data_IF_757359694129
#
_entry.id   IF_757359694129
#
_cell.length_a   1.000
_cell.length_b   1.000
_cell.length_c   1.000
_cell.angle_alpha   90.00
_cell.angle_beta   90.00
_cell.angle_gamma   90.00
#
_symmetry.space_group_name_H-M   'P 1'
#
loop_
_entity.id
_entity.type
_entity.pdbx_description
1 polymer ?
#
# COMPACT_ATOMS: atom_id res chain seq x y z
N UNK A 1 -9.08 -4.30 12.86
CA UNK A 1 -8.25 -3.47 12.07
C UNK A 1 -8.27 -1.88 12.88
N UNK A 2 -7.43 -1.21 12.95
CA UNK A 2 -7.91 0.16 13.11
C UNK A 2 -8.39 0.56 11.54
N UNK A 3 -9.21 1.23 11.17
CA UNK A 3 -9.58 1.96 10.09
C UNK A 3 -9.49 3.40 10.68
N UNK A 4 -9.13 4.40 10.40
CA UNK A 4 -8.91 5.77 10.67
C UNK A 4 -10.80 6.27 9.92
N UNK A 5 -11.47 6.79 10.98
CA UNK A 5 -12.80 6.89 10.19
C UNK A 5 -12.75 8.54 10.24
N UNK A 6 -12.63 9.43 9.19
CA UNK A 6 -13.62 10.94 9.67
C UNK A 6 -14.51 10.78 10.78
N UNK A 7 -15.04 11.63 10.86
CA UNK A 7 -15.90 11.77 11.76
C UNK A 7 -17.13 12.53 10.72
N UNK A 8 -18.20 11.79 9.83
CA UNK A 8 -18.94 12.41 9.49
C UNK A 8 -19.72 13.23 10.02
N UNK A 9 -19.94 14.60 9.66
CA UNK A 9 -21.43 14.60 9.56
C UNK A 9 -22.33 14.00 9.25
N UNK A 10 -24.02 13.22 10.53
CA UNK A 10 -24.88 12.93 10.45
C UNK A 10 -25.72 13.11 9.15
N UNK A 11 -25.42 13.70 8.05
CA UNK A 11 -26.25 14.21 6.63
C UNK A 11 -26.05 13.34 5.29
N UNK A 12 -24.63 13.27 5.05
CA UNK A 12 -24.28 12.15 4.33
C UNK A 12 -24.62 11.02 4.18
N UNK A 13 -25.40 10.20 3.60
CA UNK A 13 -25.83 8.75 2.97
C UNK A 13 -24.18 7.84 2.55
N UNK A 14 -24.34 6.88 3.25
CA UNK A 14 -23.51 5.76 2.47
C UNK A 14 -22.33 5.84 1.56
N UNK A 15 -21.75 6.62 1.52
CA UNK A 15 -20.79 6.96 0.73
C UNK A 15 -19.30 6.39 1.34
N UNK A 16 -18.75 5.52 1.02
CA UNK A 16 -17.40 4.61 1.84
C UNK A 16 -16.24 5.49 1.66
N UNK A 17 -16.26 6.17 3.18
CA UNK A 17 -15.05 7.16 2.51
C UNK A 17 -14.01 6.01 3.27
N UNK A 18 -12.41 6.13 1.83
CA UNK A 18 -11.33 5.65 2.41
C UNK A 18 -10.71 6.57 3.01
N UNK A 19 -9.91 5.47 3.65
CA UNK A 19 -8.91 6.30 4.75
C UNK A 19 -7.71 7.02 3.65
N UNK A 20 -7.44 8.45 3.92
CA UNK A 20 -5.85 9.01 3.18
C UNK A 20 -5.14 8.57 4.16
N UNK A 21 -3.95 9.60 3.37
CA UNK A 21 -2.64 9.25 4.37
C UNK A 21 -2.64 10.14 5.27
N UNK A 22 -2.99 11.53 5.08
CA UNK A 22 -3.82 12.06 6.21
C UNK A 22 -4.03 11.41 7.65
N UNK A 23 -4.85 10.55 7.72
CA UNK A 23 -5.50 10.16 8.81
C UNK A 23 -4.45 8.73 9.05
N UNK A 24 -4.06 8.20 8.33
CA UNK A 24 -3.05 6.85 8.07
C UNK A 24 -1.80 7.96 9.00
N UNK A 25 -1.15 8.73 9.02
CA UNK A 25 -0.28 9.52 9.81
C UNK A 25 -0.97 10.42 11.08
N UNK A 26 -2.03 10.78 11.38
CA UNK A 26 -2.72 10.95 12.51
C UNK A 26 -2.85 9.98 13.46
N UNK A 27 -3.48 9.12 12.89
CA UNK A 27 -3.52 7.37 13.95
C UNK A 27 -1.75 6.65 13.98
N UNK A 28 -0.76 6.95 13.39
CA UNK A 28 0.26 6.97 13.81
C UNK A 28 0.67 7.72 15.18
N UNK A 29 0.40 9.03 15.21
CA UNK A 29 0.53 10.00 15.89
C UNK A 29 -0.02 10.23 17.50
N UNK A 30 -1.71 9.21 17.40
CA UNK A 30 -2.31 8.92 18.33
C UNK A 30 -0.97 8.01 19.00
N UNK A 31 -0.42 8.66 20.35
CA UNK A 31 -0.36 7.64 21.18
C UNK A 31 -1.05 6.75 21.56
N UNK A 32 -2.10 7.08 22.29
CA UNK A 32 -3.55 6.57 23.22
C UNK A 32 -4.21 5.52 22.19
N UNK A 33 -3.94 5.95 21.06
CA UNK A 33 -4.67 4.79 19.95
C UNK A 33 -3.52 3.51 20.11
N UNK A 34 -2.46 3.85 19.85
CA UNK A 34 -1.49 2.90 19.76
C UNK A 34 -1.21 1.97 20.91
N UNK A 35 -1.59 2.81 21.88
CA UNK A 35 -1.48 2.37 23.63
C UNK A 35 -2.49 1.03 23.74
N UNK A 36 -3.90 1.34 23.33
CA UNK A 36 -5.45 0.85 23.44
C UNK A 36 -4.66 -0.69 22.28
N UNK A 37 -4.63 0.16 21.17
CA UNK A 37 -4.34 -1.44 20.29
C UNK A 37 -3.36 -2.52 20.83
N UNK A 38 -2.55 -2.19 21.11
CA UNK A 38 -1.53 -3.00 21.76
C UNK A 38 -1.65 -4.16 23.76
N UNK A 39 -2.30 -2.98 23.86
CA UNK A 39 -3.36 -3.12 25.09
C UNK A 39 -4.06 -4.20 25.08
N UNK A 40 -4.88 -4.50 23.68
CA UNK A 40 -6.31 -5.12 24.04
C UNK A 40 -5.99 -6.08 23.27
N UNK A 41 -4.50 -6.74 22.79
CA UNK A 41 -4.54 -7.55 21.59
C UNK A 41 -3.22 -8.17 22.46
N UNK A 42 -3.09 -9.50 22.39
CA UNK A 42 -2.22 -10.26 23.34
C UNK A 42 -0.88 -9.93 22.43
N UNK A 43 0.14 -10.29 23.00
CA UNK A 43 1.63 -9.91 23.13
C UNK A 43 2.42 -10.23 21.60
N UNK A 44 1.51 -10.84 20.69
CA UNK A 44 2.12 -11.43 19.39
C UNK A 44 1.17 -10.28 18.03
N UNK A 45 0.84 -9.12 18.49
CA UNK A 45 0.14 -8.59 17.88
C UNK A 45 1.08 -8.21 17.23
N UNK A 46 0.46 -7.72 15.36
CA UNK A 46 1.82 -6.87 14.81
C UNK A 46 0.25 -5.26 14.33
N UNK A 47 0.89 -4.56 14.15
CA UNK A 47 0.41 -3.24 13.52
C UNK A 47 0.74 -3.19 12.03
N UNK A 48 -0.01 -3.45 11.05
CA UNK A 48 0.13 -3.29 9.40
C UNK A 48 -0.34 -1.75 9.17
N UNK A 49 0.61 -0.96 8.98
CA UNK A 49 1.00 0.74 8.46
C UNK A 49 0.34 0.78 7.11
N UNK A 50 -0.39 0.67 6.36
CA UNK A 50 -0.86 0.70 4.81
C UNK A 50 -0.70 1.97 4.33
N UNK A 51 0.21 2.49 3.26
CA UNK A 51 -0.16 3.85 3.06
C UNK A 51 0.40 3.93 1.73
N UNK A 52 0.10 4.62 0.92
CA UNK A 52 0.58 4.58 -0.76
C UNK A 52 1.51 5.68 -1.26
N UNK A 53 1.98 6.45 -2.05
CA UNK A 53 2.65 7.30 -2.65
C UNK A 53 2.67 8.27 -3.62
N UNK A 54 1.10 7.82 -3.79
CA UNK A 54 0.71 8.53 -5.32
C UNK A 54 0.16 10.13 -4.82
N UNK A 55 0.08 10.38 -3.49
CA UNK A 55 -0.11 12.07 -3.26
C UNK A 55 1.36 12.12 -2.55
N UNK A 56 2.60 11.55 -2.53
CA UNK A 56 3.55 12.88 -1.59
C UNK A 56 3.94 13.90 -1.82
N UNK A 57 3.44 14.75 -3.23
CA UNK A 57 3.63 15.80 -3.58
C UNK A 57 2.97 17.46 -3.05
N UNK A 58 1.48 16.41 -1.88
CA UNK A 58 0.42 16.65 -1.17
C UNK A 58 1.44 17.90 0.07
N UNK A 59 0.74 19.06 0.68
CA UNK A 59 1.21 19.51 1.34
C UNK A 59 0.76 18.60 3.11
N UNK A 60 2.24 18.77 3.50
CA UNK A 60 2.15 17.90 4.80
C UNK A 60 2.89 16.24 4.37
N UNK A 61 2.54 15.78 3.53
CA UNK A 61 3.09 14.58 3.56
C UNK A 61 4.56 14.40 3.51
N UNK A 62 5.33 15.43 2.84
CA UNK A 62 6.51 16.39 3.06
C UNK A 62 7.82 14.83 3.07
N UNK A 63 8.11 14.06 2.07
CA UNK A 63 8.54 13.05 2.59
C UNK A 63 9.52 13.09 0.72
N UNK A 64 10.84 13.11 0.73
CA UNK A 64 11.42 13.55 -0.25
C UNK A 64 11.62 12.27 -0.95
N UNK A 65 11.31 12.90 -2.25
CA UNK A 65 11.24 12.17 -3.71
C UNK A 65 12.58 11.61 -4.07
N UNK A 66 12.85 10.31 -4.46
CA UNK A 66 14.25 10.41 -5.34
C UNK A 66 14.30 10.61 -6.04
N UNK A 67 15.10 11.29 -7.19
CA UNK A 67 15.07 11.60 -8.92
C UNK A 67 14.46 10.34 -9.68
N UNK A 68 12.98 10.47 -9.87
CA UNK A 68 12.63 9.81 -10.59
C UNK A 68 13.59 9.63 -12.14
N UNK A 69 13.37 11.01 -12.61
CA UNK A 69 13.56 11.11 -14.29
C UNK A 69 15.34 10.76 -14.38
N UNK A 70 15.34 9.41 -15.37
CA UNK A 70 16.28 9.27 -15.63
C UNK A 70 17.23 7.90 -14.83
N UNK A 71 16.18 7.76 -13.46
CA UNK A 71 16.91 6.88 -12.69
C UNK A 71 16.93 5.29 -12.98
N UNK A 72 18.25 5.12 -12.82
CA UNK A 72 18.90 3.74 -13.42
C UNK A 72 18.20 2.58 -12.69
N UNK A 73 17.92 2.05 -12.26
CA UNK A 73 17.19 1.31 -11.25
C UNK A 73 15.90 1.42 -10.45
N UNK A 74 15.11 1.05 -10.87
CA UNK A 74 13.55 1.47 -10.13
C UNK A 74 13.26 0.32 -9.00
N UNK A 75 14.03 -0.55 -8.76
CA UNK A 75 14.30 -1.02 -7.38
C UNK A 75 15.05 -0.52 -6.48
N UNK A 76 16.63 0.60 -7.21
CA UNK A 76 16.53 1.26 -5.98
C UNK A 76 15.87 2.93 -5.58
N UNK A 77 15.49 3.20 -6.57
CA UNK A 77 14.15 3.99 -6.75
C UNK A 77 12.97 4.18 -5.39
N UNK A 78 12.58 2.49 -5.85
CA UNK A 78 11.63 2.04 -4.45
C UNK A 78 11.91 1.41 -3.33
N UNK A 79 13.16 1.61 -3.09
CA UNK A 79 13.92 1.12 -1.61
C UNK A 79 14.21 2.09 -1.11
N UNK A 80 14.34 3.13 -1.70
CA UNK A 80 15.07 4.58 -1.30
C UNK A 80 13.47 5.29 -0.73
N UNK A 81 12.15 5.48 -1.96
CA UNK A 81 11.05 6.46 -1.40
C UNK A 81 10.51 5.32 -0.53
N UNK A 82 10.53 4.26 -0.40
CA UNK A 82 9.47 3.15 0.58
C UNK A 82 10.64 3.69 2.03
N UNK A 83 11.42 3.34 2.33
CA UNK A 83 12.57 4.13 3.41
C UNK A 83 12.33 5.64 3.85
N UNK A 84 12.16 6.59 3.06
CA UNK A 84 11.70 7.71 3.44
C UNK A 84 10.43 8.28 3.76
N UNK A 85 9.45 7.35 3.33
CA UNK A 85 8.06 7.08 3.81
C UNK A 85 7.98 6.37 5.16
N UNK A 86 8.71 5.16 5.45
CA UNK A 86 9.34 4.46 6.68
C UNK A 86 9.75 5.25 8.12
N UNK A 87 10.46 6.01 7.28
CA UNK A 87 11.37 7.05 8.29
C UNK A 87 10.54 7.68 8.93
N UNK A 88 9.67 8.65 8.03
CA UNK A 88 8.15 9.40 8.68
C UNK A 88 7.33 8.61 9.43
N UNK A 89 7.12 7.49 9.06
CA UNK A 89 6.17 7.04 9.39
C UNK A 89 6.68 6.61 11.36
N UNK A 90 7.82 5.80 11.51
CA UNK A 90 8.55 5.79 12.83
C UNK A 90 8.43 7.11 13.31
N UNK A 91 8.65 8.17 13.00
CA UNK A 91 9.19 9.63 14.08
C UNK A 91 7.62 9.65 14.67
N UNK A 92 6.24 9.37 13.78
CA UNK A 92 5.31 9.08 14.83
C UNK A 92 5.08 8.38 15.42
N UNK A 93 5.74 6.96 15.19
CA UNK A 93 5.12 5.81 16.32
C UNK A 93 6.27 5.59 17.68
N UNK A 94 5.49 5.90 18.81
CA UNK A 94 6.41 5.63 19.97
C UNK A 94 7.27 4.37 19.73
N UNK A 95 8.89 4.67 20.05
CA UNK A 95 10.06 3.93 20.01
C UNK A 95 9.39 2.45 20.39
N UNK A 96 8.68 1.84 21.21
CA UNK A 96 8.77 1.02 22.35
C UNK A 96 7.71 0.34 21.50
N UNK A 97 6.89 0.60 19.88
CA UNK A 97 6.26 -0.21 19.16
C UNK A 97 6.56 -0.31 18.44
N UNK A 98 7.31 -0.03 17.94
CA UNK A 98 8.43 0.28 16.16
C UNK A 98 8.59 -1.63 16.47
N UNK A 99 9.16 -2.18 16.63
CA UNK A 99 9.51 -3.52 16.63
C UNK A 99 7.86 -4.66 16.25
N UNK A 100 7.11 -3.71 16.82
CA UNK A 100 5.94 -4.86 16.34
C UNK A 100 5.16 -3.92 14.92
N UNK A 101 5.78 -3.19 14.45
CA UNK A 101 5.33 -2.46 13.20
C UNK A 101 5.90 -3.23 11.91
N UNK A 102 5.15 -3.75 11.18
CA UNK A 102 5.40 -3.93 9.15
C UNK A 102 4.31 -2.48 8.48
N UNK A 103 5.20 -1.89 7.50
CA UNK A 103 5.26 -0.95 6.65
C UNK A 103 4.89 -1.43 5.16
N UNK A 104 3.67 -1.55 4.61
CA UNK A 104 2.99 -1.86 3.43
C UNK A 104 3.15 -0.82 2.61
N UNK A 105 3.68 0.16 2.45
CA UNK A 105 4.23 1.34 2.01
C UNK A 105 4.00 0.72 0.18
N UNK A 106 2.80 1.08 -0.72
CA UNK A 106 2.99 1.33 -1.71
C UNK A 106 3.72 2.01 -2.91
N UNK A 107 4.91 2.07 -3.91
CA UNK A 107 5.05 2.83 -4.55
C UNK A 107 4.44 3.32 -5.38
N UNK A 108 3.82 4.76 -5.68
CA UNK A 108 2.71 4.95 -6.16
C UNK A 108 1.11 4.50 -5.49
N UNK A 109 0.71 3.44 -6.58
CA UNK A 109 -0.10 2.82 -5.80
C UNK A 109 -0.03 1.45 -5.60
N UNK A 110 -1.19 1.06 -4.67
CA UNK A 110 -1.55 -0.10 -4.02
C UNK A 110 -1.75 -1.18 -5.56
N UNK A 111 -1.95 -0.60 -6.74
CA UNK A 111 -2.31 -1.44 -7.42
C UNK A 111 -1.27 -1.98 -8.52
N UNK A 112 -0.33 -1.55 -7.99
CA UNK A 112 1.09 -1.46 -8.78
C UNK A 112 1.77 -2.79 -8.31
N UNK A 113 1.17 -3.00 -7.08
CA UNK A 113 1.43 -4.75 -6.77
C UNK A 113 0.93 -6.19 -6.92
N UNK A 114 -0.05 -5.61 -7.84
CA UNK A 114 -1.03 -6.72 -8.91
C UNK A 114 -0.21 -6.49 -10.61
N UNK A 115 0.33 -5.66 -10.66
CA UNK A 115 0.71 -5.45 -12.06
C UNK A 115 1.72 -6.66 -12.40
N UNK A 116 2.85 -7.19 -11.54
CA UNK A 116 3.71 -8.16 -12.21
C UNK A 116 2.99 -9.47 -12.06
N UNK A 117 1.40 -9.56 -11.98
CA UNK A 117 0.72 -11.00 -12.55
C UNK A 117 0.11 -10.96 -13.38
N UNK A 118 -0.16 -9.97 -14.19
CA UNK A 118 -0.81 -9.92 -15.46
C UNK A 118 0.22 -9.26 -16.60
N UNK A 119 1.46 -8.65 -16.10
CA UNK A 119 2.29 -8.29 -17.16
C UNK A 119 3.21 -9.33 -17.57
N UNK A 120 3.13 -9.71 -18.63
CA UNK A 120 4.04 -10.55 -19.40
C UNK A 120 5.34 -10.41 -19.79
N UNK A 121 5.37 -8.59 -20.21
CA UNK A 121 6.67 -8.21 -20.39
C UNK A 121 8.05 -8.02 -19.58
N UNK A 122 7.21 -8.11 -18.55
CA UNK A 122 8.37 -8.07 -17.61
C UNK A 122 9.61 -7.35 -17.53
N UNK A 123 9.76 -6.16 -17.51
CA UNK A 123 11.13 -5.44 -17.89
C UNK A 123 11.56 -4.35 -17.05
N UNK A 124 10.71 -3.97 -16.34
CA UNK A 124 10.62 -3.22 -15.04
C UNK A 124 9.80 -3.57 -13.87
N UNK A 125 10.63 -2.86 -12.41
CA UNK A 125 9.51 -3.02 -11.43
C UNK A 125 8.57 -2.18 -11.45
N UNK A 126 7.30 -2.76 -11.54
CA UNK A 126 6.17 -2.11 -11.20
C UNK A 126 6.16 -0.83 -10.88
N UNK A 127 6.57 -0.19 -9.50
CA UNK A 127 6.74 0.67 -9.05
C UNK A 127 7.27 1.73 -10.00
N UNK A 128 7.45 1.37 -11.42
CA UNK A 128 7.61 2.45 -12.65
C UNK A 128 6.39 2.98 -13.43
N UNK A 129 5.55 2.30 -12.90
CA UNK A 129 4.14 3.13 -13.55
C UNK A 129 3.44 4.17 -12.79
N UNK A 130 3.37 5.19 -13.28
CA UNK A 130 2.80 6.17 -12.25
C UNK A 130 1.15 6.37 -12.28
N UNK A 131 0.43 5.60 -13.42
CA UNK A 131 -0.77 5.16 -13.26
C UNK A 131 -0.97 3.47 -13.20
N UNK A 132 -0.61 3.55 -12.11
CA UNK A 132 -0.78 1.97 -11.40
C UNK A 132 -2.26 1.63 -11.93
N UNK A 133 -3.41 1.92 -11.68
CA UNK A 133 -4.74 1.64 -11.51
C UNK A 133 -4.94 1.03 -12.91
N UNK A 134 -4.36 2.14 -13.60
CA UNK A 134 -5.20 2.51 -14.98
C UNK A 134 -4.29 1.21 -16.30
N UNK A 135 -3.12 1.07 -15.78
CA UNK A 135 -2.43 0.04 -16.13
C UNK A 135 -2.78 -0.97 -16.07
N UNK A 136 -3.08 -1.27 -14.48
CA UNK A 136 -3.63 -2.74 -14.51
C UNK A 136 -5.11 -2.99 -15.22
N UNK A 137 -6.09 -2.06 -15.41
CA UNK A 137 -7.10 -2.48 -16.12
C UNK A 137 -7.23 -2.66 -17.30
N UNK A 138 -6.01 -1.78 -18.12
CA UNK A 138 -5.76 -2.42 -18.92
C UNK A 138 -5.46 -3.72 -19.66
N UNK A 139 -4.10 -4.52 -18.80
CA UNK A 139 -3.74 -5.67 -18.41
C UNK A 139 -4.70 -6.73 -18.20
N UNK A 140 -5.71 -6.40 -17.78
CA UNK A 140 -7.35 -6.79 -17.25
C UNK A 140 -7.91 -6.94 -18.16
N UNK A 141 -8.20 -6.13 -19.19
CA UNK A 141 -8.84 -5.87 -20.03
C UNK A 141 -8.82 -6.79 -21.37
N UNK A 142 -7.46 -7.21 -21.04
CA UNK A 142 -6.82 -7.95 -22.15
C UNK A 142 -7.13 -9.41 -22.25
N UNK A 143 -7.61 -9.64 -20.91
CA UNK A 143 -7.83 -11.01 -20.42
C UNK A 143 -9.29 -11.16 -21.15
N UNK A 144 -8.81 -12.52 -22.01
CA UNK A 144 -10.53 -13.42 -22.67
C UNK A 144 -11.67 -13.43 -21.41
N UNK A 145 -11.43 -14.22 -20.30
CA UNK A 145 -12.27 -14.07 -19.20
C UNK A 145 -11.99 -12.90 -17.93
N UNK A 146 -12.30 -11.74 -18.22
CA UNK A 146 -12.29 -10.72 -17.42
C UNK A 146 -13.41 -10.07 -16.28
N UNK A 147 -14.46 -10.79 -16.67
CA UNK A 147 -15.80 -10.81 -16.18
C UNK A 147 -15.57 -11.17 -14.50
N UNK A 148 -14.87 -11.73 -14.32
CA UNK A 148 -14.63 -12.24 -12.73
C UNK A 148 -13.35 -10.93 -11.76
N UNK A 149 -13.02 -9.91 -12.81
CA UNK A 149 -11.85 -9.06 -12.05
C UNK A 149 -12.49 -7.48 -12.48
N UNK A 150 -13.79 -7.50 -12.78
CA UNK A 150 -14.64 -6.18 -12.92
C UNK A 150 -15.97 -6.42 -12.54
N UNK A 151 -16.21 -5.36 -11.19
CA UNK A 151 -17.78 -5.34 -10.36
C UNK A 151 -18.44 -5.15 -11.82
N UNK A 152 -19.31 -5.65 -12.69
CA UNK A 152 -20.34 -5.11 -13.42
C UNK A 152 -21.32 -3.78 -13.13
N UNK A 153 -21.34 -3.99 -12.02
CA UNK A 153 -22.75 -2.94 -11.24
C UNK A 153 -21.91 -1.14 -11.20
N UNK A 154 -20.45 -1.45 -11.08
CA UNK A 154 -19.74 0.06 -10.39
C UNK A 154 -18.74 0.42 -11.82
N UNK A 155 -18.46 -0.70 -12.41
CA UNK A 155 -17.56 -0.89 -13.66
C UNK A 155 -16.19 -0.47 -13.05
N UNK A 156 -15.81 -1.05 -11.56
CA UNK A 156 -15.02 -0.97 -11.04
C UNK A 156 -14.59 -2.14 -11.03
N UNK A 157 -12.38 -2.37 -10.77
CA UNK A 157 -12.13 -3.65 -10.18
C UNK A 157 -12.50 -4.85 -8.87
N UNK A 158 -12.74 -5.56 -9.51
CA UNK A 158 -13.02 -6.53 -8.28
C UNK A 158 -11.65 -6.74 -7.75
N UNK A 159 -11.57 -6.22 -6.44
CA UNK A 159 -10.35 -6.38 -5.51
C UNK A 159 -10.58 -7.76 -5.08
N UNK A 160 -11.23 -8.03 -4.87
CA UNK A 160 -11.54 -9.26 -3.63
C UNK A 160 -10.88 -10.50 -4.56
N UNK A 161 -11.72 -10.73 -5.98
CA UNK A 161 -11.10 -11.97 -6.81
C UNK A 161 -9.55 -11.35 -7.25
N UNK A 162 -9.03 -9.90 -7.26
CA UNK A 162 -7.33 -9.96 -7.30
C UNK A 162 -6.36 -9.98 -6.30
N UNK A 163 -6.91 -9.93 -5.22
CA UNK A 163 -6.69 -10.26 -3.93
C UNK A 163 -6.35 -11.52 -3.95
N UNK A 164 -7.27 -12.49 -4.05
CA UNK A 164 -7.03 -14.42 -4.27
C UNK A 164 -5.90 -14.81 -5.47
N UNK A 165 -5.78 -13.60 -6.28
CA UNK A 165 -4.89 -13.89 -7.19
C UNK A 165 -3.44 -13.32 -6.64
N UNK A 166 -3.75 -12.63 -6.13
CA UNK A 166 -2.13 -12.08 -5.34
C UNK A 166 -1.71 -13.28 -4.62
N UNK A 167 -2.45 -13.67 -3.45
CA UNK A 167 -2.33 -14.70 -2.37
C UNK A 167 -1.80 -15.72 -2.93
N UNK A 168 -1.96 -15.99 -4.34
CA UNK A 168 -2.00 -17.35 -5.31
C UNK A 168 -0.80 -17.42 -5.75
N UNK A 169 -0.21 -16.10 -6.31
CA UNK A 169 0.70 -15.15 -7.43
C UNK A 169 1.90 -14.96 -6.30
N UNK A 170 1.66 -14.66 -4.85
CA UNK A 170 2.41 -13.86 -4.36
C UNK A 170 4.26 -13.85 -4.59
N UNK A 171 4.66 -15.08 -4.81
CA UNK A 171 5.86 -15.09 -5.28
C UNK A 171 6.22 -14.44 -6.41
N UNK A 172 5.32 -14.61 -7.11
CA UNK A 172 5.60 -13.78 -8.66
C UNK A 172 5.70 -12.39 -9.01
N UNK A 173 4.67 -11.42 -7.86
CA UNK A 173 4.35 -10.56 -7.84
C UNK A 173 5.28 -9.79 -6.86
N UNK A 174 5.76 -10.80 -5.66
CA UNK A 174 6.86 -9.97 -4.65
C UNK A 174 8.41 -9.73 -5.95
N UNK A 175 8.59 -10.62 -7.04
CA UNK A 175 9.97 -10.08 -7.85
C UNK A 175 9.56 -9.61 -8.69
N UNK A 176 8.29 -8.97 -9.37
CA UNK A 176 8.02 -7.51 -10.06
C UNK A 176 7.86 -6.26 -9.48
N UNK A 177 7.59 -6.15 -7.67
CA UNK A 177 7.64 -5.06 -7.24
C UNK A 177 8.57 -5.29 -5.74
N UNK A 178 9.42 -4.98 -5.61
CA UNK A 178 10.59 -3.97 -5.23
C UNK A 178 9.62 -3.92 -3.72
N UNK A 179 8.46 -2.91 -3.43
CA UNK A 179 8.01 -2.71 -2.33
C UNK A 179 7.30 -3.32 -1.78
N UNK A 180 6.59 -4.21 -2.28
CA UNK A 180 5.42 -5.51 -1.85
C UNK A 180 6.52 -6.44 -1.41
N UNK A 181 7.89 -6.51 -2.09
CA UNK A 181 9.02 -7.59 -1.54
C UNK A 181 9.31 -7.31 -0.08
N UNK A 182 9.79 -5.88 0.09
CA UNK A 182 10.09 -5.76 1.36
C UNK A 182 8.80 -5.72 2.50
N UNK A 183 8.04 -5.25 1.95
CA UNK A 183 6.75 -5.30 2.97
C UNK A 183 6.44 -7.05 3.40
N UNK A 184 6.60 -8.27 2.41
CA UNK A 184 6.27 -9.27 2.76
C UNK A 184 7.84 -9.88 4.08
N UNK A 185 8.98 -9.34 3.56
CA UNK A 185 10.06 -9.91 4.36
C UNK A 185 10.00 -9.18 5.45
N UNK A 186 9.23 -7.62 5.82
CA UNK A 186 8.84 -7.53 7.13
C UNK A 186 7.89 -8.25 7.84
N UNK A 187 7.25 -8.60 7.28
CA UNK A 187 5.93 -9.95 7.88
C UNK A 187 6.49 -11.25 8.51
N UNK A 188 7.75 -11.33 7.37
CA UNK A 188 8.42 -12.75 7.35
C UNK A 188 9.39 -12.32 9.04
N UNK A 189 9.93 -11.42 8.76
CA UNK A 189 10.89 -11.40 9.92
C UNK A 189 9.63 -11.23 11.23
N UNK A 190 8.83 -10.64 11.16
CA UNK A 190 8.06 -10.45 13.06
C UNK A 190 7.34 -11.63 13.37
N UNK A 191 6.77 -12.89 12.28
CA UNK A 191 6.31 -14.01 12.58
C UNK A 191 7.34 -15.05 12.90
#
# INVERSE_FOLDING_TARGET
AIRPKETLDETDGEDLKFSNWELVLQSCNNEQLLASFFEAIDDEAILIVHIDTAERGERNYDVHEPQRTGHPDWKEYSQELRNNVKKKIEELIPERHRDKVAYAIAIEETDAWLIPLYDVAKRNDSASNINAKEKLRSLIGAIKKNSKYIDTTHNNLDYSNLGKDLTKGLKKARKGNESLNLFCMEIEYLL
#
